data_IF_578853691956
#
_entry.id   IF_578853691956
#
_cell.length_a   1.000
_cell.length_b   1.000
_cell.length_c   1.000
_cell.angle_alpha   90.00
_cell.angle_beta   90.00
_cell.angle_gamma   90.00
#
_symmetry.space_group_name_H-M   'P 1'
#
loop_
_entity.id
_entity.type
_entity.pdbx_description
1 polymer ?
#
# COMPACT_ATOMS: atom_id res chain seq x y z
N UNK A 1 18.70 -5.21 -10.06
CA UNK A 1 19.00 -3.66 -10.11
C UNK A 1 20.70 -3.26 -10.04
N UNK A 2 21.30 -2.74 -10.91
CA UNK A 2 22.42 -2.18 -10.73
C UNK A 2 22.15 -0.64 -10.14
N UNK A 3 22.28 -0.31 -8.76
CA UNK A 3 22.67 0.97 -8.27
C UNK A 3 24.10 1.61 -9.12
N UNK A 4 23.85 2.71 -9.10
CA UNK A 4 24.88 3.83 -8.99
C UNK A 4 25.99 3.59 -7.89
N UNK A 5 27.32 4.02 -8.69
CA UNK A 5 28.23 4.18 -6.77
C UNK A 5 27.57 5.73 -6.18
N UNK A 6 27.17 6.53 -6.97
CA UNK A 6 26.82 7.77 -6.32
C UNK A 6 26.06 8.13 -5.86
N UNK A 7 25.24 9.28 -5.87
CA UNK A 7 23.44 9.36 -5.78
C UNK A 7 23.40 9.87 -7.29
N UNK A 8 22.08 10.34 -7.82
CA UNK A 8 21.84 11.04 -8.87
C UNK A 8 21.08 11.56 -7.83
N UNK A 9 21.39 13.19 -8.55
CA UNK A 9 20.24 14.18 -7.99
C UNK A 9 19.38 15.01 -8.42
N UNK A 10 19.11 14.54 -9.50
CA UNK A 10 17.84 14.75 -10.53
C UNK A 10 16.74 14.28 -10.13
N UNK A 11 15.58 14.86 -9.96
CA UNK A 11 14.45 13.99 -9.90
C UNK A 11 13.60 13.36 -10.39
N UNK A 12 13.54 11.87 -9.70
CA UNK A 12 13.22 10.85 -10.21
C UNK A 12 11.25 10.75 -10.43
N UNK A 13 10.91 11.14 -12.23
CA UNK A 13 9.50 10.83 -12.74
C UNK A 13 8.76 9.70 -11.76
N UNK A 14 7.67 9.40 -11.62
CA UNK A 14 6.96 8.28 -11.06
C UNK A 14 7.15 7.24 -11.55
N UNK A 15 7.20 6.90 -13.17
CA UNK A 15 7.67 5.73 -14.00
C UNK A 15 8.97 4.88 -13.62
N UNK A 16 10.04 5.89 -13.66
CA UNK A 16 11.37 5.65 -13.20
C UNK A 16 11.78 4.90 -12.17
N UNK A 17 10.82 5.79 -11.02
CA UNK A 17 10.55 5.54 -9.74
C UNK A 17 10.29 4.09 -8.97
N UNK A 18 8.83 4.08 -9.93
CA UNK A 18 8.35 2.85 -10.05
C UNK A 18 9.34 1.71 -10.57
N UNK A 19 9.35 1.93 -11.53
CA UNK A 19 10.28 0.60 -12.37
C UNK A 19 11.62 0.34 -11.98
N UNK A 20 12.39 1.33 -11.64
CA UNK A 20 13.58 1.22 -11.06
C UNK A 20 14.14 1.15 -9.61
N UNK A 21 13.40 1.67 -8.73
CA UNK A 21 13.77 1.48 -7.59
C UNK A 21 12.94 0.48 -6.80
N UNK A 22 11.71 1.13 -6.94
CA UNK A 22 10.07 0.27 -5.97
C UNK A 22 9.88 -1.08 -6.40
N UNK A 23 9.55 -1.55 -7.49
CA UNK A 23 9.01 -2.21 -8.00
C UNK A 23 10.45 -3.87 -7.73
N UNK A 24 11.58 -3.08 -8.09
CA UNK A 24 12.82 -4.54 -8.21
C UNK A 24 13.17 -4.90 -6.31
N UNK A 25 12.39 -3.99 -5.39
CA UNK A 25 12.59 -3.77 -4.36
C UNK A 25 10.95 -4.84 -3.95
N UNK A 26 10.15 -4.00 -3.68
CA UNK A 26 8.75 -4.78 -3.75
C UNK A 26 8.68 -6.30 -3.86
N UNK A 27 8.83 -6.65 -5.45
CA UNK A 27 8.64 -7.87 -5.76
C UNK A 27 9.85 -8.76 -5.55
N UNK A 28 10.82 -8.33 -4.87
CA UNK A 28 11.83 -9.12 -4.03
C UNK A 28 11.67 -9.31 -2.83
N UNK A 29 10.23 -8.46 -2.47
CA UNK A 29 10.12 -8.90 -0.98
C UNK A 29 8.75 -9.79 -1.33
N UNK A 30 8.26 -9.66 -1.87
CA UNK A 30 6.62 -10.32 -1.53
C UNK A 30 6.38 -10.89 -2.52
N UNK A 31 7.04 -11.53 -4.04
CA UNK A 31 6.99 -12.10 -4.94
C UNK A 31 7.63 -13.57 -3.94
N UNK A 32 6.29 -14.64 -4.48
CA UNK A 32 6.68 -15.86 -3.97
C UNK A 32 5.85 -16.86 -5.26
N UNK A 33 6.40 -16.61 -6.40
CA UNK A 33 5.93 -17.82 -7.33
C UNK A 33 5.51 -19.17 -7.04
N UNK A 34 6.21 -19.83 -5.51
CA UNK A 34 6.46 -21.14 -5.53
C UNK A 34 4.34 -21.07 -4.84
N UNK A 35 4.31 -19.77 -3.68
CA UNK A 35 2.81 -19.40 -3.81
C UNK A 35 2.20 -18.90 -4.36
N UNK A 36 2.16 -18.93 -5.28
CA UNK A 36 1.31 -18.08 -6.35
C UNK A 36 1.44 -16.37 -6.24
N UNK A 37 2.27 -15.92 -5.40
CA UNK A 37 2.19 -14.61 -4.77
C UNK A 37 2.96 -13.35 -5.48
N UNK A 38 2.15 -12.92 -6.32
CA UNK A 38 2.68 -11.69 -7.10
C UNK A 38 2.54 -10.39 -6.80
N UNK A 39 3.30 -9.46 -6.84
CA UNK A 39 3.02 -8.12 -7.21
C UNK A 39 3.37 -7.43 -8.33
N UNK A 40 2.16 -6.82 -8.68
CA UNK A 40 1.58 -6.07 -9.37
C UNK A 40 1.29 -4.54 -9.70
N UNK A 41 2.07 -4.06 -10.91
CA UNK A 41 1.58 -2.79 -11.33
C UNK A 41 0.42 -2.40 -12.32
N UNK A 42 -0.85 -2.30 -11.54
CA UNK A 42 -2.32 -2.88 -12.90
C UNK A 42 -2.43 -1.90 -13.08
N UNK A 43 -2.64 -0.53 -12.24
CA UNK A 43 -3.53 0.25 -12.26
C UNK A 43 -5.69 0.17 -13.36
N UNK A 44 -5.50 -1.09 -12.72
CA UNK A 44 -6.70 -1.72 -12.99
C UNK A 44 -8.09 -1.56 -12.03
N UNK A 45 -9.10 -2.16 -12.20
CA UNK A 45 -10.18 -2.12 -11.50
C UNK A 45 -9.73 -3.24 -10.44
N UNK A 46 -9.88 -3.48 -9.01
CA UNK A 46 -9.59 -4.42 -8.28
C UNK A 46 -10.64 -4.77 -8.37
N UNK A 47 -10.23 -6.18 -8.27
CA UNK A 47 -11.50 -7.58 -8.14
C UNK A 47 -12.57 -7.56 -7.61
N UNK A 48 -12.71 -7.00 -6.33
CA UNK A 48 -13.66 -6.62 -5.72
C UNK A 48 -14.61 -5.71 -6.46
N UNK A 49 -13.95 -4.73 -6.81
CA UNK A 49 -15.26 -3.84 -7.74
C UNK A 49 -15.70 -4.57 -8.59
N UNK A 50 -15.08 -5.41 -9.34
CA UNK A 50 -15.73 -6.12 -10.30
C UNK A 50 -16.68 -7.09 -10.10
N UNK A 51 -16.55 -7.57 -8.90
CA UNK A 51 -17.92 -8.85 -8.46
C UNK A 51 -18.52 -8.46 -7.32
N UNK A 52 -18.78 -7.21 -6.75
CA UNK A 52 -19.12 -6.51 -5.77
C UNK A 52 -19.78 -4.67 -6.20
N UNK A 53 -21.14 -4.41 -6.17
CA UNK A 53 -22.05 -3.62 -7.33
C UNK A 53 -21.60 -2.36 -5.90
N UNK A 54 -21.34 -1.18 -6.08
CA UNK A 54 -20.95 -0.42 -5.11
C UNK A 54 -20.01 0.18 -4.39
N UNK A 55 -19.34 -0.97 -4.75
CA UNK A 55 -17.40 -0.54 -4.27
C UNK A 55 -17.04 0.67 -4.97
N UNK A 56 -15.88 1.21 -4.71
CA UNK A 56 -15.06 2.56 -5.15
C UNK A 56 -14.32 1.74 -7.01
N UNK A 57 -14.80 2.69 -7.97
CA UNK A 57 -14.10 2.28 -9.20
C UNK A 57 -12.82 2.78 -9.41
N UNK A 58 -12.27 3.70 -8.24
CA UNK A 58 -11.14 3.57 -8.46
C UNK A 58 -9.77 2.66 -8.62
N UNK A 59 -8.66 3.00 -8.84
CA UNK A 59 -7.39 2.18 -9.52
C UNK A 59 -6.14 2.26 -8.41
N UNK A 60 -5.66 0.88 -8.09
CA UNK A 60 -4.67 1.23 -7.41
C UNK A 60 -3.78 0.99 -8.42
N UNK A 61 -2.05 1.78 -7.84
CA UNK A 61 -0.99 1.51 -8.54
C UNK A 61 -0.49 0.29 -8.63
N UNK A 62 -0.37 0.00 -6.96
CA UNK A 62 0.21 -1.34 -7.15
C UNK A 62 -0.84 -2.28 -5.76
N UNK A 63 -0.50 -3.90 -6.53
CA UNK A 63 -1.64 -4.80 -5.81
C UNK A 63 -0.57 -5.88 -5.63
N UNK A 64 -0.72 -6.81 -4.37
CA UNK A 64 -0.16 -7.80 -4.19
C UNK A 64 -1.31 -8.74 -4.31
N UNK A 65 -1.66 -10.05 -5.61
CA UNK A 65 -2.25 -10.80 -5.55
C UNK A 65 -1.91 -12.55 -5.68
N UNK A 66 -2.74 -13.17 -4.98
CA UNK A 66 -2.31 -14.79 -5.24
C UNK A 66 -3.13 -15.40 -6.48
N UNK A 67 -2.63 -16.02 -7.90
CA UNK A 67 -2.61 -16.36 -8.00
C UNK A 67 -3.31 -18.19 -8.21
N UNK A 68 -4.04 -18.45 -8.40
CA UNK A 68 -4.41 -20.15 -8.21
C UNK A 68 -5.36 -20.31 -10.00
N UNK A 69 -4.26 -21.64 -10.47
CA UNK A 69 -5.15 -21.59 -11.46
C UNK A 69 -4.07 -20.37 -12.62
N UNK A 70 -5.50 -20.45 -13.08
CA UNK A 70 -5.63 -19.63 -14.50
C UNK A 70 -5.48 -18.39 -14.45
N UNK A 71 -6.51 -17.84 -12.99
CA UNK A 71 -7.06 -16.86 -12.54
C UNK A 71 -6.35 -15.74 -11.33
N UNK A 72 -6.50 -14.45 -10.98
CA UNK A 72 -6.31 -13.93 -9.65
C UNK A 72 -7.10 -14.36 -8.86
N UNK A 73 -7.31 -15.47 -7.48
CA UNK A 73 -7.66 -15.59 -6.77
C UNK A 73 -8.13 -14.59 -5.43
N UNK A 74 -7.38 -13.87 -4.71
CA UNK A 74 -7.11 -12.82 -3.64
C UNK A 74 -6.62 -11.73 -3.79
N UNK A 75 -6.40 -10.60 -3.22
CA UNK A 75 -5.49 -9.54 -3.32
C UNK A 75 -5.32 -9.51 -1.65
N UNK A 76 -3.62 -9.62 -1.02
CA UNK A 76 -3.13 -9.52 -0.26
C UNK A 76 -2.52 -8.02 0.27
N UNK A 77 -2.60 -7.35 -0.31
CA UNK A 77 -2.15 -5.89 -0.29
C UNK A 77 -2.25 -4.99 -1.80
N UNK A 78 -2.45 -3.92 -1.72
CA UNK A 78 -2.33 -2.56 -2.02
C UNK A 78 -1.74 -1.14 -1.97
N UNK A 79 -1.22 -0.51 -3.09
CA UNK A 79 -0.66 0.70 -2.73
C UNK A 79 -0.87 1.65 -3.64
N UNK A 80 -0.66 2.74 -3.80
CA UNK A 80 -0.05 4.14 -4.69
C UNK A 80 1.25 4.84 -4.43
N UNK A 81 1.90 4.92 -5.39
CA UNK A 81 2.98 5.49 -5.54
C UNK A 81 3.17 7.27 -6.02
N UNK A 82 3.96 7.81 -5.04
CA UNK A 82 3.86 9.29 -6.07
C UNK A 82 5.71 9.40 -6.01
N UNK A 83 5.71 10.23 -6.83
CA UNK A 83 7.35 11.09 -7.07
C UNK A 83 8.01 12.08 -5.69
N UNK A 84 8.97 12.38 -5.73
CA UNK A 84 9.21 12.80 -4.48
C UNK A 84 8.77 14.48 -4.56
N UNK A 85 8.54 14.87 -5.59
CA UNK A 85 8.32 16.07 -6.55
C UNK A 85 6.64 16.60 -5.32
N UNK A 86 6.43 15.31 -5.82
CA UNK A 86 4.29 15.65 -4.97
C UNK A 86 4.62 15.45 -3.58
N UNK A 87 5.96 14.99 -2.60
CA UNK A 87 6.00 14.82 -1.14
C UNK A 87 5.39 16.02 -0.39
N UNK A 88 5.09 17.03 -0.82
CA UNK A 88 4.40 18.44 -0.18
C UNK A 88 3.43 18.83 -0.14
N UNK A 89 2.57 17.95 -1.50
CA UNK A 89 1.41 18.07 -2.22
C UNK A 89 0.67 17.10 -0.65
N UNK A 90 0.49 17.17 0.66
CA UNK A 90 -0.46 16.90 1.85
C UNK A 90 -1.72 16.27 1.34
N UNK A 91 -2.32 17.21 0.64
CA UNK A 91 -3.59 16.87 -0.20
C UNK A 91 -3.72 15.68 -1.03
N UNK A 92 -3.11 15.11 -1.70
CA UNK A 92 -2.51 14.24 -2.87
C UNK A 92 -2.40 13.28 -1.78
N UNK A 93 -1.10 13.37 -1.04
CA UNK A 93 -0.90 12.01 0.06
C UNK A 93 -2.09 11.76 0.46
N UNK A 94 -2.57 12.71 1.40
CA UNK A 94 -3.70 12.02 2.19
C UNK A 94 -4.49 11.36 1.50
N UNK A 95 -5.20 11.73 0.37
CA UNK A 95 -5.66 11.01 -0.61
C UNK A 95 -5.66 9.61 -0.61
N UNK A 96 -4.21 9.65 -1.14
CA UNK A 96 -4.03 7.61 -1.66
C UNK A 96 -3.97 7.01 -0.58
N UNK A 97 -3.33 7.90 0.49
CA UNK A 97 -4.06 6.95 2.21
C UNK A 97 -4.73 6.15 2.37
N UNK A 98 -5.62 7.35 2.39
CA UNK A 98 -7.23 7.10 2.71
C UNK A 98 -8.00 5.75 1.02
N UNK A 99 -7.32 6.08 -0.33
CA UNK A 99 -7.89 5.14 -1.00
C UNK A 99 -6.79 3.48 -0.69
N UNK A 100 -5.98 3.57 -0.41
CA UNK A 100 -5.12 2.21 -0.14
C UNK A 100 -5.82 2.21 1.17
N UNK A 101 -6.68 2.74 2.28
CA UNK A 101 -7.51 1.96 3.80
C UNK A 101 -8.52 1.47 2.56
N UNK A 102 -9.09 2.12 1.75
CA UNK A 102 -10.32 1.79 1.05
C UNK A 102 -10.39 0.22 0.20
N UNK A 103 -9.26 0.13 -0.32
CA UNK A 103 -9.22 -1.15 -1.27
C UNK A 103 -8.70 -1.90 -0.05
N UNK A 104 -7.31 -1.84 1.00
CA UNK A 104 -7.22 -2.69 1.89
C UNK A 104 -8.81 -3.39 2.59
N UNK A 105 -9.88 -2.54 2.57
CA UNK A 105 -10.92 -2.52 4.16
C UNK A 105 -11.66 -3.80 2.30
N UNK A 106 -12.03 -3.27 1.26
CA UNK A 106 -12.84 -3.85 0.51
C UNK A 106 -12.46 -5.00 0.60
N UNK A 107 -11.31 -5.48 0.09
CA UNK A 107 -10.29 -6.64 0.10
C UNK A 107 -10.69 -7.47 1.34
N UNK A 108 -10.58 -6.83 2.59
CA UNK A 108 -10.79 -7.57 3.74
C UNK A 108 -11.64 -8.05 3.89
N UNK A 109 -12.73 -6.96 3.25
CA UNK A 109 -14.69 -7.51 3.67
C UNK A 109 -15.14 -8.69 2.84
N UNK A 110 -14.44 -8.31 0.99
CA UNK A 110 -14.96 -9.24 0.08
C UNK A 110 -14.20 -11.14 -0.05
N UNK A 111 -13.16 -11.08 0.36
CA UNK A 111 -12.21 -12.00 0.83
C UNK A 111 -12.54 -12.36 1.86
N UNK A 112 -13.16 -12.22 2.92
CA UNK A 112 -12.65 -12.67 4.42
C UNK A 112 -11.34 -12.94 4.66
N UNK A 113 -10.32 -11.66 4.54
CA UNK A 113 -9.26 -11.84 4.98
C UNK A 113 -8.79 -11.30 6.53
N UNK A 114 -7.90 -11.95 7.01
CA UNK A 114 -7.34 -11.82 8.34
C UNK A 114 -6.62 -10.19 7.97
N UNK A 115 -6.19 -9.81 7.14
CA UNK A 115 -5.44 -8.14 7.44
C UNK A 115 -5.41 -8.47 5.64
N UNK A 116 -5.22 -7.24 5.47
CA UNK A 116 -4.66 -6.50 3.76
C UNK A 116 -3.19 -5.87 4.31
N UNK A 117 -2.19 -5.56 3.59
CA UNK A 117 -1.34 -5.04 3.54
C UNK A 117 -1.81 -4.08 2.77
N UNK A 118 -1.44 -2.80 2.96
CA UNK A 118 -1.44 -1.19 2.48
C UNK A 118 0.12 -0.80 2.46
N UNK A 119 0.66 -0.06 1.24
CA UNK A 119 1.32 0.72 0.53
C UNK A 119 1.68 2.14 0.36
N UNK A 120 2.09 2.63 1.29
CA UNK A 120 2.49 4.44 0.05
C UNK A 120 3.56 4.57 0.10
N UNK A 121 3.89 4.91 -1.12
CA UNK A 121 5.19 5.15 -2.07
C UNK A 121 5.31 6.67 -2.43
N UNK A 122 6.62 7.64 -1.62
CA UNK A 122 6.62 9.05 -1.72
C UNK A 122 8.14 8.93 -2.17
N UNK A 123 8.56 9.30 -3.29
CA UNK A 123 9.98 9.06 -4.12
C UNK A 123 9.90 7.55 -3.98
N UNK A 124 11.42 7.61 -3.21
CA UNK A 124 12.13 6.65 -2.76
C UNK A 124 11.58 6.08 -0.67
N UNK A 125 10.71 6.46 -0.48
CA UNK A 125 10.08 6.17 0.74
C UNK A 125 8.77 5.30 0.95
N UNK A 126 9.30 4.33 1.34
CA UNK A 126 8.11 3.58 1.73
C UNK A 126 7.56 3.62 2.75
N UNK A 127 6.17 3.35 2.95
CA UNK A 127 5.29 2.91 4.04
C UNK A 127 4.65 2.21 4.11
N UNK A 128 4.53 1.09 4.59
CA UNK A 128 4.21 -0.05 4.89
C UNK A 128 2.66 0.13 6.15
N UNK A 129 1.53 -0.05 6.23
CA UNK A 129 0.20 -0.35 6.60
C UNK A 129 -0.08 -1.73 6.71
N UNK A 130 -0.62 -1.97 7.72
CA UNK A 130 -1.52 -3.48 7.46
C UNK A 130 -3.10 -3.07 8.30
N UNK A 131 -4.37 -3.19 7.10
CA UNK A 131 -5.81 -2.75 7.67
C UNK A 131 -5.96 -4.28 8.23
N UNK A 132 -6.67 -4.37 9.46
CA UNK A 132 -7.29 -5.45 9.91
C UNK A 132 -8.56 -5.18 10.97
N UNK A 133 -9.47 -6.29 10.84
CA UNK A 133 -10.62 -6.13 11.45
C UNK A 133 -11.01 -6.76 13.08
N UNK A 134 -10.12 -5.39 13.94
CA UNK A 134 -10.33 -6.35 15.29
C UNK A 134 -11.35 -6.65 16.26
N UNK A 135 -12.62 -6.18 15.84
CA UNK A 135 -14.02 -5.56 16.59
C UNK A 135 -15.08 -5.20 15.74
N UNK A 136 -16.10 -5.73 15.75
CA UNK A 136 -17.34 -5.34 14.57
C UNK A 136 -17.69 -4.14 14.29
N UNK A 137 -17.25 -3.35 13.13
CA UNK A 137 -17.44 -2.34 12.46
C UNK A 137 -16.39 -1.34 12.96
N UNK A 138 -15.45 -1.68 13.56
CA UNK A 138 -14.13 -1.35 13.86
C UNK A 138 -12.73 -1.72 12.61
N UNK A 139 -12.47 -0.87 11.96
CA UNK A 139 -11.05 -1.09 11.00
C UNK A 139 -10.31 -0.41 11.41
N UNK A 140 -8.64 -1.11 11.57
CA UNK A 140 -7.62 -0.26 11.97
C UNK A 140 -6.83 -0.37 10.80
N UNK A 141 -6.06 0.36 10.44
CA UNK A 141 -4.80 0.53 9.71
C UNK A 141 -3.88 1.03 10.62
N UNK A 142 -2.84 -0.03 10.89
CA UNK A 142 -1.67 0.18 11.31
C UNK A 142 -0.60 0.36 10.66
N UNK A 143 0.34 1.49 11.21
CA UNK A 143 1.42 1.60 10.19
C UNK A 143 2.61 0.92 11.06
N UNK A 144 3.41 -0.05 10.10
CA UNK A 144 4.20 -0.88 10.36
C UNK A 144 5.70 -0.39 10.28
N UNK A 145 5.95 0.13 9.05
CA UNK A 145 7.16 0.21 9.20
C UNK A 145 7.45 1.91 8.04
N UNK A 146 8.61 2.69 8.35
CA UNK A 146 8.86 3.27 6.79
C UNK A 146 10.23 3.14 6.94
N UNK A 147 10.75 2.90 5.51
CA UNK A 147 11.81 2.33 5.00
C UNK A 147 12.18 3.21 3.87
N UNK A 148 13.53 3.77 3.91
CA UNK A 148 14.00 4.66 2.95
C UNK A 148 14.71 3.52 1.81
N UNK A 149 14.11 3.37 0.16
CA UNK A 149 15.08 2.65 -0.67
C UNK A 149 16.71 3.59 -1.36
N UNK A 150 17.72 2.64 -0.83
CA UNK A 150 18.67 3.48 -1.81
C UNK A 150 18.84 3.86 -2.99
N UNK A 151 19.47 5.58 -3.32
CA UNK A 151 19.58 5.54 -4.97
C UNK A 151 20.63 4.95 -5.21
N UNK A 152 21.99 4.78 -4.16
CA UNK A 152 23.36 4.45 -4.65
C UNK A 152 24.02 3.56 -3.97
N UNK A 153 25.07 2.85 -3.81
CA UNK A 153 25.78 1.89 -3.42
C UNK A 153 26.20 2.43 -2.24
N UNK A 154 26.61 4.15 -1.81
CA UNK A 154 27.29 4.46 -0.45
C UNK A 154 25.83 4.43 0.70
N UNK A 155 24.76 3.69 0.07
CA UNK A 155 23.87 4.45 0.85
C UNK A 155 23.38 2.71 1.22
N UNK A 156 23.73 2.00 0.35
CA UNK A 156 23.27 1.02 0.88
C UNK A 156 23.52 0.10 2.41
N UNK A 157 24.40 0.21 2.71
CA UNK A 157 24.49 0.01 4.45
C UNK A 157 23.06 0.35 5.26
N UNK A 158 23.15 1.68 4.59
CA UNK A 158 21.59 2.02 5.62
C UNK A 158 20.14 1.04 5.07
N UNK A 159 20.13 0.61 4.20
CA UNK A 159 19.28 -0.57 3.73
C UNK A 159 19.23 -1.66 4.43
N UNK A 160 20.82 -2.22 4.43
CA UNK A 160 20.72 -3.08 5.15
C UNK A 160 20.80 -3.32 6.46
N UNK A 161 21.35 -1.81 7.49
CA UNK A 161 20.34 -1.61 8.99
C UNK A 161 18.93 -1.41 8.95
N UNK A 162 17.90 -1.31 8.14
CA UNK A 162 16.74 -1.81 8.28
C UNK A 162 16.16 -2.74 7.70
N UNK A 163 17.16 -3.56 7.99
CA UNK A 163 16.64 -5.07 7.57
C UNK A 163 15.73 -5.87 8.57
N UNK A 164 15.79 -5.64 9.90
CA UNK A 164 14.79 -6.20 10.83
C UNK A 164 13.43 -5.43 10.64
N UNK A 165 13.78 -4.51 10.56
CA UNK A 165 12.26 -3.71 9.99
C UNK A 165 11.21 -4.57 8.65
N UNK A 166 12.50 -4.04 7.50
CA UNK A 166 11.74 -5.15 6.75
C UNK A 166 11.53 -6.37 7.15
N UNK A 167 11.78 -7.60 7.71
CA UNK A 167 11.81 -9.11 8.19
C UNK A 167 10.48 -8.59 8.81
N UNK A 168 10.04 -7.61 9.75
CA UNK A 168 8.98 -7.01 10.64
C UNK A 168 7.77 -6.87 9.89
N UNK A 169 8.05 -6.39 8.71
CA UNK A 169 7.05 -6.42 7.52
C UNK A 169 6.98 -7.37 6.87
N UNK A 170 7.35 -8.25 6.31
CA UNK A 170 7.42 -9.77 6.15
C UNK A 170 6.37 -10.96 6.18
N UNK A 171 7.01 -10.83 8.10
CA UNK A 171 6.54 -11.56 9.23
C UNK A 171 5.02 -11.22 9.30
N UNK A 172 4.49 -10.17 9.09
CA UNK A 172 3.29 -9.63 9.60
C UNK A 172 2.27 -10.29 8.25
N UNK A 173 3.05 -9.70 7.15
CA UNK A 173 2.56 -9.96 5.82
C UNK A 173 2.40 -11.76 6.06
N UNK A 174 3.15 -12.43 5.84
CA UNK A 174 3.25 -13.66 6.03
C UNK A 174 1.92 -14.29 6.91
N UNK A 175 1.85 -13.83 7.67
CA UNK A 175 1.12 -14.33 9.06
C UNK A 175 -0.08 -13.97 9.44
N UNK A 176 -0.63 -12.64 8.92
CA UNK A 176 -1.92 -12.32 8.64
C UNK A 176 -2.40 -11.73 7.35
N UNK A 177 -1.63 -11.18 6.42
CA UNK A 177 -2.56 -11.03 5.25
C UNK A 177 -2.90 -12.27 4.45
N UNK A 178 -4.03 -13.13 4.85
CA UNK A 178 -4.39 -14.10 4.48
C UNK A 178 -6.03 -14.17 4.42
N UNK A 179 -7.08 -15.23 3.95
CA UNK A 179 -7.55 -15.72 4.19
C UNK A 179 -8.19 -15.91 5.53
N UNK A 180 -9.36 -15.79 5.83
CA UNK A 180 -9.21 -16.40 7.61
C UNK A 180 -9.78 -17.99 7.27
N UNK A 181 -9.49 -18.82 7.83
CA UNK A 181 -10.20 -20.42 7.92
C UNK A 181 -11.86 -20.42 8.49
N UNK A 182 -12.05 -19.16 9.42
CA UNK A 182 -13.21 -18.56 10.22
C UNK A 182 -14.36 -18.44 9.15
N UNK A 183 -15.40 -18.90 9.44
CA UNK A 183 -16.47 -18.73 8.31
C UNK A 183 -17.05 -17.17 8.49
N UNK A 184 -16.78 -16.24 7.22
CA UNK A 184 -17.06 -14.79 6.70
C UNK A 184 -18.28 -14.44 7.84
N UNK A 185 -18.28 -13.36 8.50
CA UNK A 185 -19.43 -12.69 9.31
C UNK A 185 -19.58 -11.67 9.10
N UNK A 186 -20.49 -11.50 7.81
CA UNK A 186 -20.74 -9.88 7.29
C UNK A 186 -21.39 -8.94 8.00
N UNK A 187 -22.02 -9.47 9.32
CA UNK A 187 -22.34 -8.58 10.50
C UNK A 187 -21.28 -8.06 11.15
N UNK A 188 -20.18 -8.42 11.04
CA UNK A 188 -18.54 -7.58 11.80
C UNK A 188 -18.69 -6.33 10.91
N UNK A 189 -18.68 -6.47 9.48
CA UNK A 189 -18.31 -5.50 8.36
C UNK A 189 -19.34 -4.23 8.00
N UNK A 190 -19.03 -3.01 7.78
CA UNK A 190 -19.76 -2.41 7.29
C UNK A 190 -19.48 -1.31 5.90
N UNK A 191 -20.57 -0.91 5.64
CA UNK A 191 -20.52 -0.76 4.04
C UNK A 191 -18.99 0.33 4.14
N UNK A 192 -18.90 0.39 2.60
CA UNK A 192 -17.61 0.97 2.75
C UNK A 192 -18.15 2.96 2.19
N UNK A 193 -17.52 3.70 2.74
CA UNK A 193 -18.25 5.07 2.04
C UNK A 193 -18.47 5.71 0.89
N UNK A 194 -19.18 5.96 0.55
CA UNK A 194 -19.27 6.88 -0.74
C UNK A 194 -18.20 7.71 -0.92
N UNK A 195 -17.87 7.34 -2.33
CA UNK A 195 -16.83 8.97 -3.33
C UNK A 195 -17.20 10.32 -2.90
N UNK A 196 -18.64 10.34 -2.68
CA UNK A 196 -19.74 11.83 -2.45
C UNK A 196 -19.01 12.25 -0.90
N UNK A 197 -19.01 11.34 0.32
CA UNK A 197 -18.68 11.17 1.32
C UNK A 197 -17.09 11.30 2.02
N UNK A 198 -16.30 10.50 0.84
CA UNK A 198 -15.00 10.59 0.94
C UNK A 198 -14.71 11.61 0.44
N UNK A 199 -15.04 12.39 -0.54
CA UNK A 199 -15.21 13.98 -1.04
C UNK A 199 -15.00 14.96 0.56
N UNK A 200 -16.37 14.82 0.69
CA UNK A 200 -16.70 15.48 2.02
C UNK A 200 -15.87 15.71 3.14
N UNK A 201 -14.47 14.90 3.08
CA UNK A 201 -13.93 14.70 3.90
C UNK A 201 -12.77 16.30 3.85
N UNK A 202 -12.49 16.39 2.89
CA UNK A 202 -11.30 17.08 2.01
C UNK A 202 -12.35 19.01 2.00
N UNK A 203 -11.55 19.70 2.37
CA UNK A 203 -12.02 21.07 2.11
C UNK A 203 -12.06 21.41 0.31
N UNK A 204 -12.72 22.01 -0.13
CA UNK A 204 -13.05 22.80 -1.53
C UNK A 204 -11.86 23.72 -1.33
N UNK A 205 -11.31 24.51 -0.63
CA UNK A 205 -10.16 24.78 -0.69
C UNK A 205 -8.84 23.39 -0.64
N UNK A 206 -8.12 23.53 -1.74
CA UNK A 206 -7.21 22.97 -1.75
C UNK A 206 -5.83 24.13 -1.30
N UNK A 207 -5.34 23.88 0.03
CA UNK A 207 -4.02 24.54 0.31
C UNK A 207 -3.07 22.91 0.65
N UNK A 208 -1.68 22.76 -0.33
CA UNK A 208 -1.29 22.06 -0.76
C UNK A 208 -0.35 22.04 0.48
N UNK A 209 -0.07 23.46 0.85
CA UNK A 209 1.03 23.72 2.02
C UNK A 209 0.11 23.60 3.79
N UNK A 210 -0.84 23.46 3.94
CA UNK A 210 -1.60 23.34 5.18
C UNK A 210 -0.64 22.50 5.67
N UNK A 211 -0.48 23.10 6.75
CA UNK A 211 0.08 21.85 8.00
C UNK A 211 -0.50 20.61 8.43
N UNK A 212 -0.08 19.37 7.94
CA UNK A 212 -0.65 18.56 9.07
C UNK A 212 0.08 18.39 10.25
N UNK A 213 -0.70 18.15 11.66
CA UNK A 213 0.05 18.54 12.42
C UNK A 213 -0.14 17.35 13.09
N UNK A 214 0.32 16.38 12.29
CA UNK A 214 -0.34 14.72 12.27
C UNK A 214 1.72 14.17 12.11
N UNK A 215 2.13 15.16 11.80
CA UNK A 215 3.70 14.32 11.34
C UNK A 215 4.52 14.68 12.90
N UNK A 216 4.29 13.31 13.29
CA UNK A 216 5.01 13.16 14.54
C UNK A 216 7.13 13.66 14.23
N UNK A 217 7.28 14.07 14.80
CA UNK A 217 8.57 14.53 15.13
C UNK A 217 9.23 12.97 15.72
N UNK A 218 9.71 12.24 14.61
CA UNK A 218 10.74 11.22 14.93
C UNK A 218 12.43 11.98 15.14
N UNK A 219 12.59 11.72 16.94
CA UNK A 219 13.93 12.70 17.29
C UNK A 219 14.42 10.69 17.12
#
# INVERSE_FOLDING_TARGET
>A
MMLPPVPITEDICELELSTGYIDSFLSGLFDDPDEGIYLRWTNELTSEARQHEGLSTERPDICISRLHGMTWASNHGYGEAKSAAQGSNNYSICWDLLRVSIFCKDALDAQNMEGVLGLQVIGRMVTFYVLVLPSTGLYVTYELEKIKLSNCLDDLTKLIMNMPRVCRVLETFNRICKPSVHSAMPSRHRPTIATSAFNGIFSLSQDRKRLCHLKYQHN
#
